data_IF_874899380754
#
_entry.id   IF_874899380754
#
_cell.length_a   1.000
_cell.length_b   1.000
_cell.length_c   1.000
_cell.angle_alpha   90.00
_cell.angle_beta   90.00
_cell.angle_gamma   90.00
#
_symmetry.space_group_name_H-M   'P 1'
#
loop_
_entity.id
_entity.type
_entity.pdbx_description
1 polymer ?
#
# COMPACT_ATOMS: atom_id res chain seq x y z
N UNK A 1 10.95 4.95 -25.74
CA UNK A 1 10.71 3.36 -26.09
C UNK A 1 12.19 3.24 -26.50
N UNK A 2 12.41 2.07 -25.24
CA UNK A 2 13.26 1.86 -25.10
C UNK A 2 14.21 0.54 -26.13
N UNK A 3 15.21 1.02 -26.69
CA UNK A 3 15.29 -0.32 -28.12
C UNK A 3 15.81 -1.33 -27.87
N UNK A 4 16.28 -1.68 -26.43
CA UNK A 4 16.57 -2.84 -25.95
C UNK A 4 15.61 -3.95 -26.48
N UNK A 5 14.27 -3.34 -26.08
CA UNK A 5 13.21 -4.42 -25.93
C UNK A 5 12.52 -4.94 -27.46
N UNK A 6 13.19 -3.47 -28.63
CA UNK A 6 13.11 -4.08 -29.73
C UNK A 6 14.38 -5.45 -30.43
N UNK A 7 15.50 -5.33 -29.68
CA UNK A 7 16.52 -6.20 -29.88
C UNK A 7 15.58 -8.08 -29.68
N UNK A 8 14.77 -7.91 -28.29
CA UNK A 8 14.49 -9.39 -27.77
C UNK A 8 13.57 -9.59 -28.18
N UNK A 9 12.75 -8.69 -28.76
CA UNK A 9 11.27 -8.81 -29.41
C UNK A 9 11.22 -10.45 -30.44
N UNK A 10 12.33 -10.22 -31.22
CA UNK A 10 11.80 -11.49 -31.58
C UNK A 10 12.73 -12.85 -31.07
N UNK A 11 13.47 -13.11 -30.20
CA UNK A 11 13.98 -13.84 -29.26
C UNK A 11 12.43 -14.17 -28.18
N UNK A 12 11.57 -13.56 -28.11
CA UNK A 12 10.52 -13.34 -27.16
C UNK A 12 9.36 -14.29 -28.09
N UNK A 13 9.22 -13.72 -29.54
CA UNK A 13 8.16 -14.17 -30.40
C UNK A 13 8.83 -15.99 -30.77
N UNK A 14 9.88 -16.45 -30.83
CA UNK A 14 10.29 -17.71 -31.06
C UNK A 14 10.19 -18.51 -29.68
N UNK A 15 10.23 -18.09 -28.57
CA UNK A 15 9.88 -18.72 -27.47
C UNK A 15 8.50 -18.91 -27.31
N UNK A 16 7.97 -18.09 -27.25
CA UNK A 16 6.23 -17.99 -27.51
C UNK A 16 5.68 -18.75 -28.59
N UNK A 17 6.27 -19.09 -29.71
CA UNK A 17 5.97 -20.07 -30.14
C UNK A 17 6.11 -21.39 -30.28
N UNK A 18 7.09 -21.70 -29.42
CA UNK A 18 7.33 -23.17 -29.01
C UNK A 18 6.67 -23.35 -27.64
N UNK A 19 5.63 -22.41 -27.28
CA UNK A 19 4.96 -22.62 -26.06
C UNK A 19 3.56 -23.25 -26.79
N UNK A 20 3.55 -24.66 -26.16
CA UNK A 20 2.36 -25.87 -26.62
C UNK A 20 1.28 -25.13 -25.18
N UNK A 21 0.88 -24.70 -25.56
CA UNK A 21 -0.77 -24.30 -24.46
C UNK A 21 -1.33 -25.83 -24.10
N UNK A 22 -1.59 -25.84 -22.86
CA UNK A 22 -2.44 -26.93 -22.51
C UNK A 22 -3.68 -26.81 -22.88
N UNK A 23 -4.77 -27.86 -23.34
CA UNK A 23 -6.17 -27.29 -23.49
C UNK A 23 -6.89 -27.70 -22.28
N UNK A 24 -5.93 -27.27 -21.12
CA UNK A 24 -6.75 -27.24 -19.61
C UNK A 24 -7.26 -25.93 -19.43
N UNK A 25 -8.00 -25.82 -19.08
CA UNK A 25 -8.85 -24.11 -19.17
C UNK A 25 -7.92 -23.40 -17.82
N UNK A 26 -7.56 -22.86 -17.91
CA UNK A 26 -6.90 -21.97 -16.62
C UNK A 26 -7.60 -21.60 -15.36
N UNK A 27 -7.58 -22.22 -14.13
CA UNK A 27 -8.50 -21.37 -12.99
C UNK A 27 -7.58 -21.08 -12.14
N UNK A 28 -8.32 -20.33 -11.47
CA UNK A 28 -7.71 -18.85 -10.68
C UNK A 28 -7.80 -20.04 -8.67
N UNK A 29 -6.32 -20.05 -8.99
CA UNK A 29 -6.64 -21.18 -7.70
C UNK A 29 -6.18 -19.91 -6.19
N UNK A 30 -6.62 -20.35 -5.49
CA UNK A 30 -6.19 -19.26 -3.92
C UNK A 30 -5.12 -20.06 -3.61
N UNK A 31 -3.55 -19.77 -3.32
CA UNK A 31 -3.06 -19.85 -2.66
C UNK A 31 -2.86 -21.21 -1.11
N UNK A 32 -4.20 -20.18 -0.96
CA UNK A 32 -4.37 -19.99 0.98
C UNK A 32 -5.98 -20.97 0.89
N UNK A 33 -6.08 -21.73 -0.29
CA UNK A 33 -7.34 -22.89 -0.13
C UNK A 33 -6.57 -24.00 -0.13
N UNK A 34 -7.42 -24.98 0.77
CA UNK A 34 -6.53 -26.34 0.29
C UNK A 34 -7.86 -27.06 -0.81
N UNK A 35 -8.48 -26.61 -1.37
CA UNK A 35 -9.45 -26.63 -2.25
C UNK A 35 -9.38 -25.88 -3.90
N UNK A 36 -8.73 -25.23 -3.47
CA UNK A 36 -7.82 -24.02 -5.08
C UNK A 36 -9.33 -23.10 -5.13
N UNK A 37 -10.56 -23.15 -4.53
CA UNK A 37 -11.55 -22.23 -4.68
C UNK A 37 -11.64 -20.92 -3.70
N UNK A 38 -12.51 -19.97 -4.51
CA UNK A 38 -12.61 -18.86 -3.49
C UNK A 38 -13.94 -19.22 -3.04
N UNK A 39 -14.55 -18.99 -1.58
CA UNK A 39 -15.54 -18.20 -1.56
C UNK A 39 -15.41 -17.13 -0.72
N UNK A 40 -16.53 -15.97 -1.12
CA UNK A 40 -16.69 -14.66 -0.28
C UNK A 40 -16.45 -14.91 1.12
N UNK A 41 -16.95 -16.40 1.46
CA UNK A 41 -16.18 -16.58 3.05
C UNK A 41 -15.25 -16.77 3.71
N UNK A 42 -14.34 -17.37 2.72
CA UNK A 42 -12.89 -17.53 2.91
C UNK A 42 -12.09 -16.05 2.75
N UNK A 43 -12.38 -15.62 1.61
CA UNK A 43 -11.85 -14.40 1.37
C UNK A 43 -11.81 -13.65 2.47
N UNK A 44 -13.51 -13.42 3.07
CA UNK A 44 -13.45 -12.31 4.09
C UNK A 44 -13.18 -12.89 5.57
N UNK A 45 -12.59 -14.13 5.90
CA UNK A 45 -11.98 -14.72 7.48
C UNK A 45 -10.06 -13.87 7.17
N UNK A 46 -10.30 -14.69 6.30
CA UNK A 46 -8.67 -14.29 5.92
C UNK A 46 -8.48 -12.99 5.69
N UNK A 47 -9.15 -12.12 5.16
CA UNK A 47 -9.39 -10.60 5.76
C UNK A 47 -9.43 -10.08 7.25
N UNK A 48 -10.39 -10.36 7.88
CA UNK A 48 -10.10 -10.81 9.14
C UNK A 48 -9.51 -10.90 10.11
N UNK A 49 -8.69 -11.98 9.72
CA UNK A 49 -7.50 -12.10 10.46
C UNK A 49 -6.38 -11.25 10.36
N UNK A 50 -5.94 -10.91 9.09
CA UNK A 50 -4.24 -10.25 8.59
C UNK A 50 -5.19 -8.45 9.06
N UNK A 51 -6.47 -8.34 9.70
CA UNK A 51 -6.57 -7.32 10.37
C UNK A 51 -6.54 -6.99 11.27
N UNK A 52 -5.18 -5.93 11.94
CA UNK A 52 -5.36 -5.64 13.38
C UNK A 52 -6.14 -5.28 14.17
N UNK A 53 -6.92 -5.77 14.93
CA UNK A 53 -7.89 -5.27 15.79
C UNK A 53 -7.34 -4.11 16.92
N UNK A 54 -6.55 -3.52 17.30
CA UNK A 54 -5.83 -2.40 17.77
C UNK A 54 -6.48 -1.34 16.91
N UNK A 55 -6.37 -1.16 15.23
CA UNK A 55 -6.82 -0.12 14.47
C UNK A 55 -8.22 -0.15 13.84
N UNK A 56 -8.72 -1.56 14.51
CA UNK A 56 -10.56 -1.31 14.43
C UNK A 56 -11.53 -1.35 15.75
N UNK A 57 -11.64 -0.42 16.58
CA UNK A 57 -11.84 -0.08 17.53
C UNK A 57 -13.20 0.60 16.91
N UNK A 58 -14.31 0.50 18.09
CA UNK A 58 -15.58 1.29 17.79
C UNK A 58 -15.28 2.80 18.41
N UNK A 59 -14.35 2.80 19.09
CA UNK A 59 -14.00 4.36 19.56
C UNK A 59 -13.49 5.22 18.00
N UNK A 60 -12.60 4.69 17.05
CA UNK A 60 -12.21 4.80 16.40
C UNK A 60 -13.65 4.64 15.12
N UNK A 61 -13.61 6.14 14.19
CA UNK A 61 -14.03 6.10 13.15
C UNK A 61 -13.61 5.02 11.99
N UNK A 62 -14.59 4.04 11.45
CA UNK A 62 -14.08 3.25 9.96
C UNK A 62 -12.85 4.40 9.19
N UNK A 63 -12.74 5.66 8.43
CA UNK A 63 -12.37 6.14 7.76
C UNK A 63 -10.99 6.37 8.30
N UNK A 64 -10.95 6.68 9.44
CA UNK A 64 -9.74 6.78 10.80
C UNK A 64 -8.92 5.75 10.59
N UNK A 65 -9.77 4.39 10.95
CA UNK A 65 -9.36 2.80 11.07
C UNK A 65 -8.51 2.57 9.75
N UNK A 66 -9.30 2.71 8.51
CA UNK A 66 -9.00 2.58 7.08
C UNK A 66 -7.36 3.09 6.75
N UNK A 67 -7.80 4.55 7.11
CA UNK A 67 -5.99 5.39 7.01
C UNK A 67 -4.81 4.49 7.83
N UNK A 68 -5.02 4.34 8.74
CA UNK A 68 -3.96 4.02 10.14
C UNK A 68 -3.78 2.83 9.33
N UNK A 69 -4.71 1.59 8.65
CA UNK A 69 -4.90 0.53 8.43
C UNK A 69 -3.77 0.55 7.05
N UNK A 70 -4.01 1.70 6.21
CA UNK A 70 -3.28 2.01 5.12
C UNK A 70 -1.82 2.51 5.62
N UNK A 71 -1.73 3.15 6.36
CA UNK A 71 -0.13 3.61 6.69
C UNK A 71 0.52 2.56 7.29
N UNK A 72 0.20 1.39 7.91
CA UNK A 72 0.39 0.71 9.08
C UNK A 72 1.42 -0.60 7.31
N UNK A 73 0.67 -0.88 6.15
CA UNK A 73 1.26 -1.58 5.31
C UNK A 73 1.84 -0.72 4.10
N UNK A 74 2.12 0.77 4.61
CA UNK A 74 2.73 1.77 3.26
C UNK A 74 1.86 1.73 2.41
N UNK A 75 0.98 2.21 2.21
CA UNK A 75 0.05 1.65 1.25
C UNK A 75 -0.84 3.41 0.72
N UNK A 76 -0.56 4.37 1.44
CA UNK A 76 -0.90 5.64 1.34
C UNK A 76 -0.32 5.85 -0.09
N UNK A 77 -1.44 6.68 -1.23
CA UNK A 77 -1.21 7.23 -2.28
C UNK A 77 -0.18 8.61 -2.49
N UNK A 78 0.93 8.45 -1.58
CA UNK A 78 2.19 9.49 -1.81
C UNK A 78 2.71 9.78 -3.22
N UNK A 79 3.41 11.18 -3.56
CA UNK A 79 4.18 11.37 -4.50
C UNK A 79 4.91 10.34 -4.75
N UNK A 80 5.68 10.04 -3.52
CA UNK A 80 6.95 9.40 -3.68
C UNK A 80 6.62 7.53 -4.40
N UNK A 81 5.57 7.32 -4.13
CA UNK A 81 5.02 5.55 -4.68
C UNK A 81 4.04 6.02 -6.03
N UNK A 82 3.97 7.04 -6.45
CA UNK A 82 3.08 7.47 -7.39
C UNK A 82 4.40 7.88 -8.79
N UNK A 83 5.94 8.26 -8.04
CA UNK A 83 7.09 8.63 -8.71
C UNK A 83 7.45 6.87 -9.25
N UNK A 84 7.76 6.25 -8.26
CA UNK A 84 8.11 5.23 -8.69
C UNK A 84 7.41 3.90 -9.53
N UNK A 85 5.92 3.96 -9.75
CA UNK A 85 5.13 3.25 -10.18
C UNK A 85 4.94 3.77 -11.56
N UNK A 86 4.33 4.55 -11.66
CA UNK A 86 3.76 5.25 -13.17
C UNK A 86 3.65 6.60 -13.31
N UNK A 87 4.66 7.21 -12.88
CA UNK A 87 4.57 9.00 -13.27
C UNK A 87 5.73 9.70 -12.74
N UNK A 88 6.28 10.72 -13.31
CA UNK A 88 7.51 10.91 -13.20
C UNK A 88 6.89 12.69 -12.68
N UNK A 89 6.63 12.27 -11.64
CA UNK A 89 6.28 14.00 -10.94
C UNK A 89 7.42 14.47 -9.98
N UNK A 90 7.79 15.46 -9.33
CA UNK A 90 8.52 15.68 -8.61
C UNK A 90 7.69 15.69 -7.16
N UNK A 91 8.66 14.59 -6.43
CA UNK A 91 8.17 14.23 -5.68
C UNK A 91 7.80 15.05 -4.26
N UNK A 92 7.78 16.81 -4.43
CA UNK A 92 8.01 17.34 -3.24
C UNK A 92 6.44 17.64 -2.54
N UNK A 93 6.73 17.37 -1.13
CA UNK A 93 5.56 16.97 0.12
C UNK A 93 4.60 18.76 -0.16
N UNK A 94 3.30 18.21 -0.62
CA UNK A 94 2.13 18.79 -1.13
C UNK A 94 1.97 20.27 0.77
N UNK A 95 2.65 20.17 1.51
CA UNK A 95 2.01 21.06 2.80
C UNK A 95 3.48 21.89 2.72
N UNK A 96 4.76 21.85 2.85
CA UNK A 96 6.21 22.61 2.63
C UNK A 96 6.69 22.68 1.89
N UNK A 97 6.70 21.86 0.57
CA UNK A 97 7.49 21.45 -0.70
C UNK A 97 8.88 20.92 -0.43
N UNK A 98 9.83 21.80 0.76
CA UNK A 98 10.60 21.04 1.48
C UNK A 98 11.39 19.87 1.33
N UNK A 99 10.85 18.81 1.75
CA UNK A 99 11.29 17.60 1.03
C UNK A 99 10.24 16.57 0.24
N UNK A 100 10.85 15.12 -0.15
CA UNK A 100 10.18 14.54 -0.33
C UNK A 100 8.69 13.81 0.12
N UNK A 101 7.87 13.82 -0.32
CA UNK A 101 6.91 13.56 -0.35
C UNK A 101 6.53 11.91 0.11
N UNK A 102 7.32 11.74 1.21
CA UNK A 102 6.86 9.53 2.06
C UNK A 102 5.64 10.05 2.80
N UNK A 103 5.24 8.55 3.49
CA UNK A 103 4.32 8.60 4.45
C UNK A 103 5.02 8.97 5.72
N UNK A 104 6.59 8.42 6.01
CA UNK A 104 7.34 8.85 7.16
C UNK A 104 6.96 10.52 6.98
N UNK A 105 7.30 11.33 6.16
CA UNK A 105 7.30 12.58 6.09
C UNK A 105 6.53 13.33 6.60
N UNK A 106 5.03 12.82 5.98
CA UNK A 106 3.94 13.25 6.09
C UNK A 106 3.17 13.30 7.57
N UNK A 107 3.33 12.35 8.30
CA UNK A 107 3.33 11.64 9.32
C UNK A 107 4.39 12.18 10.82
N UNK A 108 5.65 12.10 10.96
CA UNK A 108 6.45 12.14 11.30
C UNK A 108 7.55 13.09 11.60
N UNK A 109 7.74 13.67 10.37
CA UNK A 109 9.50 14.83 10.11
C UNK A 109 8.68 16.09 9.44
N UNK A 110 7.40 16.04 8.63
CA UNK A 110 7.09 17.33 8.24
C UNK A 110 6.82 18.53 9.14
N UNK A 111 7.28 20.08 8.88
CA UNK A 111 7.06 20.33 10.12
C UNK A 111 5.42 20.47 10.72
N UNK A 112 4.33 20.55 10.17
CA UNK A 112 2.59 20.42 10.68
C UNK A 112 2.80 19.12 11.51
N UNK A 113 3.10 17.92 11.28
CA UNK A 113 2.95 17.22 11.88
C UNK A 113 3.99 16.75 13.28
N UNK A 114 5.33 17.08 13.46
CA UNK A 114 6.02 18.13 14.35
C UNK A 114 5.22 18.98 15.04
N UNK A 115 4.56 19.84 14.70
CA UNK A 115 3.52 20.79 15.27
C UNK A 115 2.59 19.76 15.99
N UNK A 116 2.06 19.03 15.20
CA UNK A 116 0.92 18.54 16.09
C UNK A 116 1.09 17.38 17.00
N UNK A 117 2.29 16.23 17.07
CA UNK A 117 2.56 16.08 17.57
C UNK A 117 3.12 16.53 19.15
N UNK A 118 3.96 17.72 19.22
CA UNK A 118 4.21 18.74 20.01
C UNK A 118 2.69 19.07 21.23
N UNK A 119 1.57 19.30 20.27
CA UNK A 119 0.35 19.65 20.59
C UNK A 119 -0.25 18.09 21.87
N UNK A 120 -0.08 16.97 20.92
CA UNK A 120 -0.64 15.94 21.39
C UNK A 120 0.22 15.68 22.50
N UNK A 121 1.39 15.20 22.52
CA UNK A 121 2.18 15.02 23.60
C UNK A 121 2.28 16.09 24.94
N UNK A 122 1.85 17.50 24.99
CA UNK A 122 1.93 18.39 25.49
C UNK A 122 0.68 18.10 26.40
N UNK A 123 -1.00 17.77 25.65
CA UNK A 123 -2.10 17.70 26.41
C UNK A 123 -2.00 16.51 27.22
N UNK A 124 -1.06 14.81 26.42
CA UNK A 124 -1.00 13.61 27.50
C UNK A 124 -0.48 14.09 28.61
N UNK A 125 0.46 14.88 28.69
CA UNK A 125 1.39 15.14 29.94
C UNK A 125 0.47 15.77 30.72
N UNK A 126 -0.01 16.88 30.64
CA UNK A 126 -1.24 17.44 31.55
C UNK A 126 -2.13 16.68 31.92
N UNK A 127 -3.32 15.49 31.43
CA UNK A 127 -3.62 14.49 31.87
C UNK A 127 -3.43 13.49 32.63
N UNK A 128 -1.84 13.24 33.20
CA UNK A 128 -0.96 12.35 33.84
C UNK A 128 -1.05 13.38 35.19
N UNK A 129 -1.04 14.48 35.39
CA UNK A 129 -0.96 15.28 36.34
C UNK A 129 -1.96 15.58 37.26
N UNK A 130 -3.00 15.16 37.29
CA UNK A 130 -3.70 15.16 37.67
C UNK A 130 -5.01 14.36 38.48
#
# INVERSE_FOLDING_TARGET
MDDSFRAHFSDLCFRIDRIVISPIVDSLVWANSRDGGVSCKTAYFQFLRDIPQVVWSRFIPPSRSALTWHLMLNRLPTKDRLCRSWFQLASRCSIYGVSSESTDHLFLHCPLAVALWEVVFSTFQRCVST
#
